data_IF_348349993922
#
_entry.id   IF_348349993922
#
_cell.length_a   1.000
_cell.length_b   1.000
_cell.length_c   1.000
_cell.angle_alpha   90.00
_cell.angle_beta   90.00
_cell.angle_gamma   90.00
#
_symmetry.space_group_name_H-M   'P 1'
#
loop_
_entity.id
_entity.type
_entity.pdbx_description
1 polymer ?
#
# COMPACT_ATOMS: atom_id res chain seq x y z
N UNK A 1 8.32 -8.33 -9.06
CA UNK A 1 8.37 -6.56 -9.12
C UNK A 1 9.46 -6.04 -8.47
N UNK A 2 10.02 -6.45 -7.79
CA UNK A 2 11.22 -5.57 -7.25
C UNK A 2 12.44 -5.64 -7.90
N UNK A 3 12.69 -6.50 -8.28
CA UNK A 3 13.36 -6.02 -9.63
C UNK A 3 13.64 -5.18 -10.75
N UNK A 4 12.24 -5.21 -11.17
CA UNK A 4 11.41 -4.93 -12.49
C UNK A 4 11.65 -2.86 -12.01
N UNK A 5 11.49 -2.22 -10.82
CA UNK A 5 11.16 -1.86 -10.13
C UNK A 5 12.56 -0.93 -9.98
N UNK A 6 13.60 -1.26 -9.65
CA UNK A 6 14.66 -1.29 -9.58
C UNK A 6 15.62 -1.26 -10.87
N UNK A 7 15.19 -1.62 -12.12
CA UNK A 7 15.34 -1.21 -13.23
C UNK A 7 14.64 -0.12 -13.95
N UNK A 8 13.11 0.28 -13.35
CA UNK A 8 13.29 1.45 -14.15
C UNK A 8 14.27 2.84 -12.97
N UNK A 9 13.94 2.40 -11.74
CA UNK A 9 15.19 3.46 -11.18
C UNK A 9 16.14 3.58 -11.80
N UNK A 10 16.86 2.67 -12.05
CA UNK A 10 18.49 2.71 -12.67
C UNK A 10 18.39 3.63 -14.22
N UNK A 11 17.43 2.83 -15.06
CA UNK A 11 17.41 3.47 -16.19
C UNK A 11 16.74 5.06 -16.24
N UNK A 12 15.34 4.93 -15.26
CA UNK A 12 14.80 6.12 -15.42
C UNK A 12 15.99 7.33 -14.67
N UNK A 13 16.83 7.37 -14.53
CA UNK A 13 18.31 8.39 -14.12
C UNK A 13 18.65 9.00 -15.40
N UNK A 14 18.76 8.28 -16.59
CA UNK A 14 19.70 9.12 -17.37
C UNK A 14 18.39 9.79 -17.80
N UNK A 15 17.20 10.18 -17.31
CA UNK A 15 16.54 11.26 -17.99
C UNK A 15 15.94 11.89 -17.13
N UNK A 16 16.91 12.37 -15.98
CA UNK A 16 16.69 13.24 -14.66
C UNK A 16 16.85 14.76 -14.68
N UNK A 17 16.26 15.93 -14.54
CA UNK A 17 16.59 17.14 -14.67
C UNK A 17 16.42 17.70 -13.14
N UNK A 18 18.09 17.47 -12.03
CA UNK A 18 18.12 18.02 -11.13
C UNK A 18 17.41 19.53 -10.17
N UNK A 19 17.45 20.60 -11.71
CA UNK A 19 16.69 21.81 -11.57
C UNK A 19 15.21 21.12 -10.57
N UNK A 20 14.79 20.39 -11.49
CA UNK A 20 13.05 20.22 -11.13
C UNK A 20 12.78 19.47 -9.57
N UNK A 21 14.17 19.50 -8.91
CA UNK A 21 13.86 19.00 -7.79
C UNK A 21 12.87 19.93 -6.60
N UNK A 22 13.58 21.22 -7.24
CA UNK A 22 13.05 22.25 -6.68
C UNK A 22 11.38 23.05 -6.65
N UNK A 23 11.02 23.50 -5.93
CA UNK A 23 11.29 23.82 -4.30
C UNK A 23 10.97 22.33 -3.54
N UNK A 24 12.33 22.62 -2.70
CA UNK A 24 11.98 21.21 -1.37
C UNK A 24 10.89 22.04 -0.58
N UNK A 25 10.45 21.32 -0.18
CA UNK A 25 9.25 21.75 0.82
C UNK A 25 7.38 22.38 0.49
N UNK A 26 7.65 22.65 -0.96
CA UNK A 26 6.86 23.57 -2.03
C UNK A 26 5.83 24.30 -1.00
N UNK A 27 4.68 23.42 -0.52
CA UNK A 27 3.44 23.81 0.20
C UNK A 27 3.10 23.60 1.29
N UNK A 28 4.73 23.68 1.83
CA UNK A 28 4.56 23.87 3.19
C UNK A 28 4.68 22.93 4.12
N UNK A 29 5.37 22.47 5.31
CA UNK A 29 5.61 21.49 5.68
C UNK A 29 4.04 20.80 6.53
N UNK A 30 3.47 21.85 6.98
CA UNK A 30 2.07 21.37 7.39
C UNK A 30 1.09 20.33 6.32
N UNK A 31 1.44 21.51 4.61
CA UNK A 31 -0.29 20.39 3.64
C UNK A 31 0.89 19.63 3.32
N UNK A 32 2.25 18.87 3.48
CA UNK A 32 2.86 17.79 3.25
C UNK A 32 2.21 17.26 4.22
N UNK A 33 2.07 17.51 5.99
CA UNK A 33 1.97 16.59 6.89
C UNK A 33 0.84 15.94 7.02
N UNK A 34 -0.48 16.89 6.54
CA UNK A 34 -1.69 16.94 5.80
C UNK A 34 -2.16 15.40 4.51
N UNK A 35 -1.68 15.76 3.89
CA UNK A 35 -1.14 14.75 3.02
C UNK A 35 -0.52 13.80 3.31
N UNK A 36 0.30 13.40 3.72
CA UNK A 36 0.46 12.28 4.36
C UNK A 36 -0.10 11.48 5.26
N UNK A 37 -0.56 11.78 6.00
CA UNK A 37 -1.48 11.09 6.95
C UNK A 37 -3.02 11.05 6.71
N UNK A 38 -3.42 11.57 4.82
CA UNK A 38 -4.79 11.05 4.13
C UNK A 38 -3.81 9.78 3.18
N UNK A 39 -2.92 9.79 2.82
CA UNK A 39 -2.03 8.44 1.91
C UNK A 39 -1.91 7.09 3.00
N UNK A 40 -1.83 7.33 4.54
CA UNK A 40 -1.40 6.19 5.23
C UNK A 40 -1.66 4.75 4.79
N UNK A 41 -3.16 5.42 4.34
CA UNK A 41 -3.95 3.61 3.94
C UNK A 41 -3.16 3.25 2.96
N UNK A 42 -2.10 3.52 2.03
CA UNK A 42 -1.30 3.05 1.21
C UNK A 42 -0.45 1.88 1.94
N UNK A 43 0.00 1.97 3.20
CA UNK A 43 0.38 0.63 3.79
C UNK A 43 -0.55 0.19 4.91
N UNK A 44 -1.88 0.10 4.45
CA UNK A 44 -2.72 -0.83 5.08
C UNK A 44 -2.41 -2.28 5.58
N UNK A 45 -1.82 -2.64 3.96
CA UNK A 45 -1.37 -3.81 4.39
C UNK A 45 -0.30 -4.73 5.21
N UNK A 46 -0.31 -4.18 5.86
CA UNK A 46 0.75 -3.86 7.01
C UNK A 46 -0.32 -5.35 8.08
N UNK A 47 -1.63 -5.16 8.04
CA UNK A 47 -2.50 -6.09 8.12
C UNK A 47 -2.51 -7.34 8.36
N UNK A 48 -1.93 -7.77 6.59
CA UNK A 48 -1.88 -9.14 6.50
C UNK A 48 -0.86 -9.91 7.33
N UNK A 49 0.32 -8.99 8.07
CA UNK A 49 1.15 -9.43 9.05
C UNK A 49 0.05 -9.93 9.96
N UNK A 50 -1.08 -9.17 10.49
CA UNK A 50 -1.38 -9.53 12.10
C UNK A 50 -1.95 -10.60 11.17
N UNK A 51 -2.21 -11.23 10.71
CA UNK A 51 -3.50 -12.24 9.98
C UNK A 51 -2.20 -13.33 10.20
N UNK A 52 -0.95 -13.51 9.60
CA UNK A 52 -0.22 -14.02 8.93
C UNK A 52 0.53 -14.24 10.37
N UNK A 53 0.78 -13.65 11.18
CA UNK A 53 1.54 -13.53 12.74
C UNK A 53 1.77 -14.57 13.18
N UNK A 54 -0.32 -15.55 13.76
CA UNK A 54 -0.32 -16.66 14.31
C UNK A 54 -0.43 -17.63 13.44
N UNK A 55 0.13 -18.46 12.09
CA UNK A 55 0.41 -18.90 11.50
C UNK A 55 2.00 -19.15 11.52
N UNK A 56 2.34 -18.30 11.86
CA UNK A 56 4.23 -18.27 12.09
C UNK A 56 4.95 -19.22 13.36
N UNK A 57 5.51 -20.05 13.52
CA UNK A 57 5.85 -20.76 14.11
C UNK A 57 6.54 -19.71 15.49
N UNK A 58 8.06 -18.82 14.62
CA UNK A 58 8.87 -18.12 14.99
C UNK A 58 8.46 -16.68 15.10
N UNK A 59 7.92 -16.18 15.88
CA UNK A 59 7.42 -14.79 16.35
C UNK A 59 8.15 -14.01 16.17
N UNK A 60 9.63 -13.81 16.68
CA UNK A 60 11.07 -12.70 16.92
C UNK A 60 11.51 -13.11 15.03
N UNK A 61 11.36 -13.90 14.32
CA UNK A 61 11.91 -14.04 13.07
C UNK A 61 11.28 -12.90 12.65
N UNK A 62 9.54 -12.80 12.58
CA UNK A 62 8.41 -12.19 11.83
C UNK A 62 8.76 -11.14 11.93
N UNK A 63 8.88 -10.76 12.85
CA UNK A 63 9.08 -9.32 13.84
C UNK A 63 9.99 -8.32 12.48
N UNK A 64 11.37 -9.20 12.86
CA UNK A 64 12.61 -8.86 11.98
C UNK A 64 12.40 -8.87 10.39
N UNK A 65 11.69 -10.16 10.09
CA UNK A 65 11.20 -9.66 8.22
C UNK A 65 10.67 -8.90 8.16
N UNK A 66 9.33 -8.81 8.64
CA UNK A 66 8.60 -7.63 8.55
C UNK A 66 8.82 -6.54 8.72
N UNK A 67 9.83 -5.94 10.11
CA UNK A 67 10.52 -4.31 9.69
C UNK A 67 11.27 -3.99 8.63
N UNK A 68 12.36 -4.64 8.31
CA UNK A 68 12.97 -4.76 7.11
C UNK A 68 12.40 -4.56 5.61
N UNK A 69 11.08 -5.30 5.44
CA UNK A 69 10.39 -5.44 4.61
C UNK A 69 9.62 -3.81 4.74
N UNK A 70 9.04 -3.78 5.65
CA UNK A 70 8.85 -2.16 5.43
C UNK A 70 9.67 -1.15 5.18
N UNK A 71 11.17 -0.92 5.69
CA UNK A 71 11.96 -0.36 5.35
C UNK A 71 12.73 -0.23 3.58
N UNK A 72 12.23 -1.66 3.39
CA UNK A 72 12.91 -1.75 1.44
C UNK A 72 12.06 -0.85 1.16
N UNK A 73 10.28 -1.23 1.39
CA UNK A 73 9.57 -0.69 0.82
C UNK A 73 9.71 0.74 0.66
N UNK A 74 9.49 1.39 1.66
CA UNK A 74 9.83 3.25 1.86
C UNK A 74 10.80 3.00 1.04
N UNK A 75 12.11 2.78 1.19
CA UNK A 75 13.39 3.21 0.33
C UNK A 75 13.23 3.27 -1.38
N UNK A 76 11.94 2.41 -1.77
CA UNK A 76 12.08 1.96 -2.92
C UNK A 76 11.10 3.27 -2.81
N UNK A 77 9.79 3.21 -2.43
CA UNK A 77 8.70 4.24 -2.63
C UNK A 77 9.49 5.62 -2.76
N UNK A 78 10.19 6.02 -1.47
CA UNK A 78 11.28 7.22 -2.09
C UNK A 78 12.37 7.75 -3.04
N UNK A 79 12.61 6.76 -3.76
CA UNK A 79 13.78 6.88 -4.35
C UNK A 79 12.91 6.74 -5.73
N UNK A 80 11.62 5.90 -6.05
CA UNK A 80 10.90 6.48 -6.86
C UNK A 80 9.93 7.40 -7.04
N UNK A 81 10.14 7.93 -6.27
CA UNK A 81 9.05 9.79 -6.13
C UNK A 81 10.42 10.64 -6.51
N UNK A 82 11.06 10.50 -5.98
CA UNK A 82 12.56 11.20 -6.40
C UNK A 82 12.75 11.26 -8.23
N UNK A 83 12.84 9.96 -8.29
CA UNK A 83 13.31 9.82 -9.90
C UNK A 83 11.84 10.73 -10.70
N UNK A 84 10.41 10.39 -10.22
CA UNK A 84 9.07 10.81 -11.07
C UNK A 84 9.25 12.32 -11.45
N UNK A 85 9.98 13.26 -9.70
CA UNK A 85 9.97 14.64 -10.00
C UNK A 85 10.87 15.25 -10.78
N UNK A 86 12.21 13.94 -10.88
CA UNK A 86 13.37 14.43 -11.83
C UNK A 86 13.02 14.55 -13.32
N UNK A 87 12.23 13.55 -13.60
CA UNK A 87 11.96 13.39 -14.82
C UNK A 87 10.68 13.87 -15.57
N UNK A 88 9.48 14.27 -14.47
CA UNK A 88 8.48 14.58 -15.19
C UNK A 88 8.05 16.14 -15.10
N UNK A 89 8.80 16.71 -13.65
CA UNK A 89 8.52 18.15 -12.90
C UNK A 89 7.32 17.20 -11.85
N UNK A 90 7.28 18.19 -10.80
CA UNK A 90 6.56 18.44 -9.67
C UNK A 90 4.59 18.11 -10.40
N UNK A 91 4.49 19.23 -11.04
CA UNK A 91 3.43 18.97 -12.00
C UNK A 91 2.55 18.09 -12.66
N UNK A 92 3.59 17.32 -13.39
CA UNK A 92 3.05 16.44 -14.39
C UNK A 92 2.79 15.23 -13.32
N UNK A 93 4.19 15.17 -12.57
CA UNK A 93 4.12 13.82 -12.01
C UNK A 93 2.90 13.73 -11.07
N UNK A 94 1.99 14.57 -10.59
CA UNK A 94 0.88 15.02 -9.49
C UNK A 94 0.11 14.52 -10.42
N UNK A 95 -0.26 14.40 -12.01
CA UNK A 95 -1.42 14.22 -13.06
C UNK A 95 -1.06 12.79 -13.42
N UNK A 96 0.20 11.91 -13.13
CA UNK A 96 0.10 10.31 -13.64
C UNK A 96 -0.56 9.85 -12.70
N UNK A 97 -1.46 8.94 -13.31
CA UNK A 97 -2.08 8.39 -12.84
C UNK A 97 -1.34 6.78 -12.40
N UNK A 98 -0.63 6.46 -13.09
CA UNK A 98 0.64 5.59 -12.82
C UNK A 98 2.37 5.56 -13.55
N UNK A 99 2.51 6.61 -12.60
CA UNK A 99 3.70 7.25 -12.77
C UNK A 99 4.78 6.04 -13.44
N UNK A 100 4.84 4.79 -12.66
CA UNK A 100 5.86 3.78 -12.54
C UNK A 100 6.05 3.09 -14.24
N UNK A 101 4.72 3.13 -14.39
CA UNK A 101 3.90 2.53 -15.90
C UNK A 101 5.20 3.42 -16.56
N UNK A 102 4.84 5.06 -16.69
CA UNK A 102 5.49 5.96 -17.71
C UNK A 102 7.20 5.95 -17.38
N UNK A 103 7.63 6.22 -16.22
CA UNK A 103 8.99 5.74 -16.29
C UNK A 103 8.98 4.47 -16.92
N UNK A 104 8.49 3.59 -16.58
CA UNK A 104 8.75 2.27 -17.85
C UNK A 104 8.44 2.29 -19.67
N UNK A 105 7.69 3.16 -19.40
CA UNK A 105 7.87 3.58 -20.67
C UNK A 105 8.78 4.47 -21.72
N UNK A 106 9.59 5.25 -21.07
CA UNK A 106 10.84 6.17 -21.35
C UNK A 106 11.72 5.38 -21.80
N UNK A 107 11.91 4.08 -21.28
CA UNK A 107 13.01 3.22 -21.41
C UNK A 107 13.02 2.28 -22.39
N UNK A 108 13.78 2.69 -23.34
CA UNK A 108 14.25 2.73 -24.85
C UNK A 108 15.70 2.40 -25.03
N UNK A 109 16.08 0.80 -24.68
CA UNK A 109 17.07 0.28 -25.00
C UNK A 109 17.69 0.01 -26.47
N UNK A 110 17.45 1.12 -27.14
CA UNK A 110 18.09 1.57 -28.91
C UNK A 110 17.24 0.09 -29.43
N UNK A 111 17.42 -0.69 -30.29
CA UNK A 111 16.93 -1.35 -31.44
C UNK A 111 16.24 -2.32 -30.77
N UNK A 112 16.46 -2.88 -29.94
CA UNK A 112 15.83 -4.35 -28.93
C UNK A 112 15.05 -4.68 -28.08
N UNK A 113 15.18 -3.65 -27.11
CA UNK A 113 14.54 -3.70 -25.91
C UNK A 113 13.61 -2.16 -25.82
N UNK A 114 12.23 -1.96 -26.63
CA UNK A 114 11.45 -0.90 -26.52
C UNK A 114 10.23 -0.98 -25.86
N UNK A 115 9.94 -2.54 -25.28
CA UNK A 115 8.59 -2.44 -24.56
C UNK A 115 8.80 -2.91 -23.28
N UNK A 116 9.66 -2.52 -22.27
CA UNK A 116 10.03 -2.60 -21.01
C UNK A 116 8.69 -2.12 -19.98
N UNK A 117 8.14 -1.12 -20.33
CA UNK A 117 6.57 -1.08 -19.78
C UNK A 117 5.69 -2.36 -19.72
N UNK A 118 5.77 -3.48 -20.77
CA UNK A 118 5.19 -4.45 -20.84
C UNK A 118 5.29 -5.23 -19.92
N UNK A 119 6.66 -6.37 -19.33
CA UNK A 119 7.23 -6.93 -18.89
C UNK A 119 6.92 -6.43 -17.19
N UNK A 120 7.08 -4.54 -16.99
CA UNK A 120 6.60 -4.30 -15.44
C UNK A 120 4.89 -4.31 -15.23
N UNK A 121 4.39 -4.12 -16.28
CA UNK A 121 2.56 -4.44 -15.75
C UNK A 121 2.03 -5.49 -15.86
N UNK A 122 3.00 -6.65 -16.84
CA UNK A 122 2.75 -7.96 -16.64
C UNK A 122 2.77 -9.03 -14.79
N UNK A 123 4.38 -8.43 -14.38
CA UNK A 123 4.74 -8.63 -12.93
C UNK A 123 4.09 -7.45 -11.93
N UNK A 124 3.68 -6.62 -12.23
CA UNK A 124 2.72 -5.63 -11.48
C UNK A 124 1.04 -6.09 -11.10
N UNK A 125 0.83 -6.87 -12.25
CA UNK A 125 -0.72 -7.50 -12.70
C UNK A 125 -0.43 -8.94 -11.54
N UNK A 126 0.24 -9.12 -11.43
CA UNK A 126 0.57 -10.66 -10.96
C UNK A 126 0.91 -10.71 -9.52
N UNK A 127 1.47 -9.37 -9.04
CA UNK A 127 1.61 -8.90 -7.57
C UNK A 127 0.51 -8.69 -7.09
N UNK A 128 -0.23 -7.70 -8.05
CA UNK A 128 -1.90 -6.95 -7.45
C UNK A 128 -2.74 -8.46 -7.31
N UNK A 129 -2.94 -9.39 -8.10
CA UNK A 129 -3.47 -10.82 -7.73
C UNK A 129 -3.51 -11.49 -6.57
N UNK A 130 -2.13 -11.55 -6.41
CA UNK A 130 -1.57 -12.42 -4.82
C UNK A 130 -2.06 -11.23 -3.94
N UNK A 131 -1.94 -10.20 -4.20
CA UNK A 131 -1.95 -9.50 -3.24
C UNK A 131 -3.93 -8.92 -2.64
N UNK A 132 -4.47 -9.43 -3.67
CA UNK A 132 -6.07 -9.01 -3.84
C UNK A 132 -6.60 -10.03 -3.27
N UNK A 133 -6.04 -11.67 -3.64
CA UNK A 133 -6.41 -12.82 -3.02
C UNK A 133 -5.82 -12.90 -1.52
N UNK A 134 -4.96 -12.50 -1.00
CA UNK A 134 -4.75 -12.42 0.24
C UNK A 134 -5.18 -11.54 1.12
N UNK A 135 -5.65 -10.63 0.50
CA UNK A 135 -6.89 -9.26 1.34
C UNK A 135 -8.09 -10.23 1.53
N UNK A 136 -8.00 -10.89 0.31
CA UNK A 136 -9.68 -11.51 0.14
C UNK A 136 -10.00 -12.46 1.30
N UNK A 137 -8.52 -13.07 1.26
CA UNK A 137 -9.09 -14.70 2.24
C UNK A 137 -8.75 -13.64 4.16
N UNK A 138 -8.37 -12.73 4.18
CA UNK A 138 -8.10 -12.20 4.99
C UNK A 138 -9.54 -11.25 5.68
N UNK A 139 -10.55 -11.20 4.55
CA UNK A 139 -11.65 -10.65 5.05
C UNK A 139 -12.77 -11.91 5.50
N UNK A 140 -12.55 -12.99 4.68
CA UNK A 140 -13.55 -13.85 4.52
C UNK A 140 -13.22 -14.35 5.94
N UNK A 141 -11.92 -14.90 6.40
CA UNK A 141 -11.53 -15.15 8.10
C UNK A 141 -12.24 -13.85 9.07
N UNK A 142 -12.11 -12.86 8.79
CA UNK A 142 -11.91 -11.95 9.82
C UNK A 142 -13.77 -11.52 9.76
N UNK A 143 -14.18 -11.89 8.80
CA UNK A 143 -15.81 -11.87 8.84
C UNK A 143 -16.47 -13.60 9.67
N UNK A 144 -15.89 -14.32 9.11
CA UNK A 144 -16.40 -15.86 10.01
C UNK A 144 -15.96 -15.49 11.64
N UNK A 145 -14.70 -14.94 11.65
CA UNK A 145 -14.28 -14.93 13.12
C UNK A 145 -15.52 -13.62 13.62
N UNK A 146 -15.90 -12.68 13.51
CA UNK A 146 -16.76 -11.39 14.04
C UNK A 146 -18.08 -12.24 14.50
N UNK A 147 -18.12 -13.13 13.14
CA UNK A 147 -19.87 -13.61 13.35
C UNK A 147 -19.73 -15.50 13.96
N UNK A 148 -18.35 -15.20 14.69
CA UNK A 148 -18.47 -17.13 15.20
C UNK A 148 -19.13 -17.86 13.98
N UNK A 149 -18.67 -18.13 13.11
CA UNK A 149 -18.88 -19.02 12.01
C UNK A 149 -17.99 -20.14 12.09
N UNK A 150 -18.31 -21.36 11.93
CA UNK A 150 -17.20 -22.74 12.41
C UNK A 150 -16.35 -22.66 10.77
N UNK A 151 -17.32 -22.74 9.89
CA UNK A 151 -16.43 -22.67 8.53
C UNK A 151 -16.41 -21.38 7.47
N UNK A 152 -15.08 -20.81 7.33
CA UNK A 152 -15.18 -19.85 6.33
C UNK A 152 -15.32 -19.93 5.06
N UNK A 153 -15.22 -21.19 4.30
CA UNK A 153 -15.54 -21.44 2.80
C UNK A 153 -16.48 -21.27 2.14
N UNK A 154 -17.98 -21.54 3.18
CA UNK A 154 -19.19 -21.09 2.36
C UNK A 154 -19.45 -19.45 2.27
N UNK A 155 -18.77 -18.98 3.14
CA UNK A 155 -18.47 -17.56 2.75
C UNK A 155 -18.00 -16.46 2.23
N UNK A 156 -16.85 -17.18 1.31
CA UNK A 156 -15.82 -16.99 -0.16
C UNK A 156 -16.87 -17.01 -1.05
N UNK A 157 -17.95 -17.29 -1.72
CA UNK A 157 -18.86 -16.79 -2.53
C UNK A 157 -19.71 -15.69 -2.44
N UNK A 158 -20.59 -15.32 -1.44
CA UNK A 158 -21.52 -14.66 -1.60
C UNK A 158 -20.60 -13.05 -0.93
N UNK A 159 -19.18 -13.11 -0.28
CA UNK A 159 -18.36 -11.99 -0.33
C UNK A 159 -17.76 -11.57 -1.75
N UNK A 160 -17.24 -12.70 -2.15
CA UNK A 160 -16.83 -12.22 -3.82
C UNK A 160 -17.30 -11.77 -4.28
N UNK A 161 -19.31 -12.33 -4.87
CA UNK A 161 -20.11 -11.51 -4.95
C UNK A 161 -20.28 -10.07 -4.59
N UNK A 162 -20.19 -10.04 -3.77
CA UNK A 162 -20.11 -8.44 -2.99
C UNK A 162 -19.16 -7.28 -3.37
N UNK A 163 -17.84 -8.26 -3.71
CA UNK A 163 -16.37 -7.27 -3.93
C UNK A 163 -17.02 -7.00 -5.18
N UNK A 164 -17.35 -7.99 -6.53
CA UNK A 164 -17.48 -7.82 -7.66
C UNK A 164 -18.07 -6.74 -7.85
N UNK A 165 -19.56 -6.80 -6.91
CA UNK A 165 -20.54 -6.05 -7.37
C UNK A 165 -20.44 -4.22 -6.99
N UNK A 166 -19.22 -4.04 -5.75
CA UNK A 166 -19.13 -2.77 -5.52
C UNK A 166 -17.85 -2.57 -6.61
N UNK A 167 -17.04 -3.52 -6.97
CA UNK A 167 -16.41 -2.78 -8.19
C UNK A 167 -16.87 -2.53 -9.32
N UNK A 168 -18.21 -2.84 -9.63
CA UNK A 168 -18.80 -2.21 -10.79
C UNK A 168 -19.11 -0.52 -10.41
N UNK A 169 -19.43 -0.30 -9.33
CA UNK A 169 -19.90 0.79 -9.13
C UNK A 169 -19.02 2.10 -9.74
N UNK A 170 -17.85 2.05 -9.66
CA UNK A 170 -17.11 3.13 -10.67
C UNK A 170 -17.30 2.95 -12.08
N UNK A 171 -17.75 4.09 -12.89
CA UNK A 171 -18.22 3.74 -14.64
C UNK A 171 -16.93 4.16 -15.29
N UNK A 172 -15.79 4.83 -14.77
CA UNK A 172 -14.27 5.03 -15.94
C UNK A 172 -13.17 4.79 -14.90
N UNK A 173 -12.38 5.07 -15.18
CA UNK A 173 -10.96 4.34 -14.51
C UNK A 173 -10.76 5.79 -13.83
N UNK A 174 -11.36 7.21 -14.00
CA UNK A 174 -11.08 8.27 -13.51
C UNK A 174 -11.98 8.42 -12.46
N UNK A 175 -13.30 8.06 -12.27
CA UNK A 175 -14.02 7.81 -11.23
C UNK A 175 -13.06 6.66 -10.15
N UNK A 176 -12.82 5.68 -10.68
CA UNK A 176 -12.32 4.52 -9.39
C UNK A 176 -11.24 5.29 -9.00
N UNK A 177 -10.07 6.42 -9.72
CA UNK A 177 -9.11 6.77 -8.82
C UNK A 177 -9.30 7.58 -7.96
N UNK A 178 -10.11 8.94 -8.55
CA UNK A 178 -10.69 10.18 -7.80
C UNK A 178 -11.44 9.20 -6.22
N UNK A 179 -12.55 8.43 -6.86
CA UNK A 179 -13.06 7.75 -5.06
C UNK A 179 -12.42 6.96 -4.02
N UNK A 180 -11.39 6.50 -4.81
CA UNK A 180 -9.92 5.61 -3.71
C UNK A 180 -9.33 7.74 -2.81
N UNK A 181 -8.78 8.04 -3.94
CA UNK A 181 -8.26 9.10 -3.50
C UNK A 181 -8.94 10.26 -2.31
N UNK A 182 -10.13 10.47 -2.90
CA UNK A 182 -10.27 11.60 -2.09
C UNK A 182 -11.93 10.69 -0.79
N UNK A 183 -12.34 9.75 -1.17
CA UNK A 183 -13.12 9.39 -0.05
C UNK A 183 -13.09 7.97 0.31
N UNK A 184 -12.96 7.07 0.14
CA UNK A 184 -12.55 5.41 0.84
C UNK A 184 -10.94 5.72 1.29
N UNK A 185 -9.92 6.18 0.87
CA UNK A 185 -8.40 5.88 1.39
C UNK A 185 -8.55 7.04 3.00
N UNK A 186 -9.36 8.03 2.84
CA UNK A 186 -9.20 8.96 4.12
C UNK A 186 -10.26 8.09 5.65
N UNK A 187 -11.22 7.92 4.71
CA UNK A 187 -12.35 6.42 6.40
C UNK A 187 -11.55 5.59 6.45
N UNK A 188 -10.56 5.25 5.32
CA UNK A 188 -10.29 3.50 5.06
C UNK A 188 -9.10 3.70 6.45
N UNK A 189 -7.88 4.78 6.02
CA UNK A 189 -7.09 5.03 6.76
C UNK A 189 -7.34 5.39 8.83
N UNK A 190 -8.56 5.32 8.86
CA UNK A 190 -8.62 6.08 10.27
C UNK A 190 -9.20 4.70 10.75
N UNK A 191 -9.96 3.24 9.70
CA UNK A 191 -10.72 2.50 10.15
C UNK A 191 -9.29 1.70 10.66
N UNK A 192 -8.62 1.48 9.83
CA UNK A 192 -7.21 0.34 9.48
C UNK A 192 -5.98 1.15 10.52
N UNK A 193 -6.29 2.01 11.18
CA UNK A 193 -4.94 2.49 12.34
C UNK A 193 -5.45 2.70 13.45
N UNK A 194 -6.58 3.57 13.27
CA UNK A 194 -7.36 4.15 14.55
C UNK A 194 -8.02 2.74 15.19
N UNK A 195 -8.48 1.90 14.63
CA UNK A 195 -9.13 0.70 15.60
C UNK A 195 -8.00 -0.13 16.42
N UNK A 196 -6.88 0.01 15.59
CA UNK A 196 -5.93 -0.98 16.32
C UNK A 196 -5.07 -0.57 17.59
N UNK A 197 -5.14 1.38 16.91
CA UNK A 197 -4.25 1.77 18.26
C UNK A 197 -5.52 2.32 19.10
N UNK A 198 -6.57 2.40 19.28
CA UNK A 198 -7.61 2.33 20.19
C UNK A 198 -7.68 0.79 21.15
N UNK A 199 -7.35 0.00 20.65
CA UNK A 199 -7.43 -1.24 21.10
C UNK A 199 -6.05 -1.53 22.00
N UNK A 200 -4.95 -1.15 21.29
CA UNK A 200 -3.84 -0.96 22.28
C UNK A 200 -3.92 -0.10 23.25
N UNK A 201 -4.40 0.87 22.83
CA UNK A 201 -4.45 1.92 24.14
C UNK A 201 -5.41 1.53 25.65
N UNK A 202 -6.88 0.46 25.11
CA UNK A 202 -7.56 0.19 25.69
C UNK A 202 -6.51 -1.07 26.28
N UNK A 203 -6.21 -1.61 25.50
CA UNK A 203 -5.11 -3.25 26.26
C UNK A 203 -4.24 -2.58 27.35
N UNK A 204 -3.42 -1.31 27.24
CA UNK A 204 -2.27 -0.62 28.17
C UNK A 204 -3.20 -0.63 29.21
N UNK A 205 -4.58 0.17 29.22
CA UNK A 205 -5.20 0.96 30.81
C UNK A 205 -6.10 -0.55 31.40
N UNK A 206 -5.75 -1.78 30.72
CA UNK A 206 -6.94 -2.93 31.31
C UNK A 206 -5.79 -2.92 32.40
N UNK A 207 -4.11 -3.85 31.38
CA UNK A 207 -3.15 -4.51 31.78
C UNK A 207 -2.68 -3.51 33.07
N UNK A 208 -2.24 -2.65 32.97
CA UNK A 208 -2.34 -1.28 34.37
C UNK A 208 -3.05 -1.47 35.29
N UNK A 209 -3.99 -1.76 35.37
CA UNK A 209 -5.41 -1.93 36.39
C UNK A 209 -5.24 -3.35 36.66
N UNK A 210 -4.82 -3.93 35.74
CA UNK A 210 -3.99 -5.51 36.64
C UNK A 210 -3.51 -5.63 37.06
N UNK A 211 -2.09 -4.98 36.67
CA UNK A 211 -1.25 -4.87 37.50
C UNK A 211 -1.19 -4.08 39.27
N UNK A 212 -1.93 -3.18 39.12
CA UNK A 212 -2.06 -2.74 40.81
C UNK A 212 -3.44 -3.38 41.62
N UNK A 213 -4.28 -4.23 40.85
CA UNK A 213 -5.02 -5.24 41.84
C UNK A 213 -4.15 -6.99 42.20
N UNK A 214 -2.84 -6.88 41.62
CA UNK A 214 -1.80 -7.57 42.40
C UNK A 214 -1.27 -7.52 43.09
N UNK A 215 -0.97 -6.12 43.82
CA UNK A 215 -0.17 -5.82 44.51
C UNK A 215 -0.77 -5.06 45.79
N UNK A 216 -2.30 -5.90 45.90
CA UNK A 216 -2.65 -4.84 46.66
C UNK A 216 -3.23 -6.53 47.76
#
# INVERSE_FOLDING_TARGET
MVAALFIILLFGMAHTDVPRLLPILGTGPSALLNSSLTNISLFSEILLFGLIAPLIANQAKLFGVGFYSIIIAILINIALTIVMILVFNYIASARLIFPAFQLARLITLEKFIQRVEAVFVFLWFFTAAIQLSALFYGTVISFAQAFRIGDYRPLSIPLGVLVFTISLIPTSMTQAVNLNDFQISKYYSIVVFGVPLLLWLVSLMIHKKSSEQNNE
#
